data_IF_184924783088
#
_entry.id   IF_184924783088
#
_cell.length_a   1.000
_cell.length_b   1.000
_cell.length_c   1.000
_cell.angle_alpha   90.00
_cell.angle_beta   90.00
_cell.angle_gamma   90.00
#
_symmetry.space_group_name_H-M   'P 1'
#
loop_
_entity.id
_entity.type
_entity.pdbx_description
1 polymer ?
#
# COMPACT_ATOMS: atom_id res chain seq x y z
N UNK A 1 -3.66 15.11 5.96
CA UNK A 1 -3.61 14.82 7.55
C UNK A 1 -2.89 13.69 7.88
N UNK A 2 -2.82 12.59 7.49
CA UNK A 2 -2.38 11.07 7.69
C UNK A 2 -0.55 11.58 7.41
N UNK A 3 -0.66 12.05 6.19
CA UNK A 3 1.10 12.25 5.71
C UNK A 3 1.98 12.43 6.77
N UNK A 4 1.24 14.09 7.01
CA UNK A 4 2.20 14.83 7.74
C UNK A 4 1.92 14.38 9.30
N UNK A 5 0.89 13.55 9.82
CA UNK A 5 0.85 13.69 11.07
C UNK A 5 2.13 12.45 11.46
N UNK A 6 1.68 11.50 10.69
CA UNK A 6 2.42 9.95 10.58
C UNK A 6 4.02 10.36 11.84
N UNK A 7 4.56 10.87 10.80
CA UNK A 7 6.22 11.31 11.15
C UNK A 7 6.14 11.71 12.79
N UNK A 8 5.09 12.52 13.04
CA UNK A 8 5.43 13.39 14.01
C UNK A 8 5.00 12.43 15.28
N UNK A 9 3.67 11.83 14.79
CA UNK A 9 3.57 10.57 15.85
C UNK A 9 4.32 9.73 16.35
N UNK A 10 5.54 9.15 15.34
CA UNK A 10 6.58 8.12 15.83
C UNK A 10 7.94 9.26 16.14
N UNK A 11 8.05 10.22 16.21
CA UNK A 11 8.63 11.36 16.87
C UNK A 11 8.41 11.74 17.80
N UNK A 12 7.51 12.07 18.18
CA UNK A 12 6.16 12.72 19.22
C UNK A 12 5.30 11.87 20.03
N UNK A 13 5.28 10.50 20.17
CA UNK A 13 4.50 9.97 20.24
C UNK A 13 3.17 10.51 21.45
N UNK A 14 3.32 11.65 22.12
CA UNK A 14 2.74 12.16 23.09
C UNK A 14 1.59 13.52 22.32
N UNK A 15 2.17 13.96 21.21
CA UNK A 15 1.31 14.80 20.24
C UNK A 15 -0.20 14.66 20.05
N UNK A 16 -1.08 15.06 20.67
CA UNK A 16 -2.46 15.34 20.57
C UNK A 16 -2.85 15.24 19.22
N UNK A 17 -2.15 16.65 19.10
CA UNK A 17 -2.83 17.57 17.80
C UNK A 17 -2.57 16.55 16.40
N UNK A 18 -1.39 15.90 16.61
CA UNK A 18 -0.82 14.59 15.43
C UNK A 18 -1.42 13.16 15.60
N UNK A 19 -1.95 12.93 17.27
CA UNK A 19 -2.64 11.53 16.94
C UNK A 19 -4.55 11.90 16.68
N UNK A 20 -4.56 13.48 17.12
CA UNK A 20 -5.96 13.52 16.45
C UNK A 20 -5.73 13.80 14.98
N UNK A 21 -5.32 14.40 14.25
CA UNK A 21 -5.08 14.35 12.82
C UNK A 21 -5.06 12.85 11.98
N UNK A 22 -4.37 11.91 12.93
CA UNK A 22 -4.07 10.55 12.32
C UNK A 22 -5.69 9.93 12.57
N UNK A 23 -6.38 10.03 13.27
CA UNK A 23 -7.36 9.65 13.95
C UNK A 23 -8.98 9.86 12.66
N UNK A 24 -8.25 11.52 12.87
CA UNK A 24 -9.93 11.74 11.36
C UNK A 24 -9.49 11.39 9.97
N UNK A 25 -7.65 11.63 9.82
CA UNK A 25 -7.45 11.20 8.69
C UNK A 25 -7.90 9.45 8.83
N UNK A 26 -7.50 8.70 9.34
CA UNK A 26 -8.06 7.35 9.74
C UNK A 26 -9.88 7.13 9.32
N UNK A 27 -10.30 7.59 10.02
CA UNK A 27 -11.88 7.85 9.42
C UNK A 27 -12.26 8.12 8.68
N UNK A 28 -11.59 9.56 7.88
CA UNK A 28 -11.88 9.85 6.28
C UNK A 28 -11.87 8.31 5.40
N UNK A 29 -10.79 7.43 5.48
CA UNK A 29 -9.90 6.24 4.88
C UNK A 29 -10.89 5.79 5.19
N UNK A 30 -11.46 5.06 6.51
CA UNK A 30 -12.60 4.22 6.43
C UNK A 30 -13.68 4.66 6.19
N UNK A 31 -14.36 5.92 6.10
CA UNK A 31 -15.35 6.39 4.81
C UNK A 31 -14.91 6.62 3.81
N UNK A 32 -14.10 6.84 2.76
CA UNK A 32 -13.79 6.29 1.90
C UNK A 32 -13.94 4.97 1.32
N UNK A 33 -12.82 3.86 2.31
CA UNK A 33 -13.00 2.78 2.03
C UNK A 33 -14.77 2.09 1.90
N UNK A 34 -15.33 2.26 2.54
CA UNK A 34 -16.92 1.87 2.37
C UNK A 34 -17.81 2.19 1.56
N UNK A 35 -17.71 3.06 0.89
CA UNK A 35 -18.01 3.86 -0.71
C UNK A 35 -17.09 2.87 -2.07
N UNK A 36 -16.09 3.01 -1.84
CA UNK A 36 -15.25 2.51 -2.72
C UNK A 36 -14.74 0.86 -2.80
N UNK A 37 -14.81 0.40 -2.00
CA UNK A 37 -14.18 -0.61 -1.64
C UNK A 37 -12.56 -0.32 -2.03
N UNK A 38 -11.61 -1.91 -1.78
CA UNK A 38 -10.51 -2.00 -1.81
C UNK A 38 -9.73 -2.24 -2.82
N UNK A 39 -8.76 -2.96 -3.26
CA UNK A 39 -8.08 -3.44 -4.46
C UNK A 39 -6.61 -4.06 -4.32
N UNK A 40 -5.96 -4.35 -4.92
CA UNK A 40 -4.97 -5.55 -5.24
C UNK A 40 -4.18 -5.50 -3.85
N UNK A 41 -4.10 -4.51 -3.13
CA UNK A 41 -3.38 -4.30 -1.86
C UNK A 41 -3.49 -5.37 -0.96
N UNK A 42 -4.88 -5.06 -1.18
CA UNK A 42 -5.46 -5.95 0.31
C UNK A 42 -5.67 -7.57 -0.35
N UNK A 43 -5.77 -7.51 -1.13
CA UNK A 43 -5.54 -9.02 -1.84
C UNK A 43 -4.56 -9.64 -1.49
N UNK A 44 -3.39 -9.27 -1.90
CA UNK A 44 -2.33 -9.11 -1.45
C UNK A 44 -1.75 -9.56 -0.15
N UNK A 45 -1.96 -8.31 0.60
CA UNK A 45 -1.79 -8.69 2.39
C UNK A 45 -2.83 -9.79 3.20
N UNK A 46 -3.63 -10.50 2.20
CA UNK A 46 -4.48 -11.30 3.13
C UNK A 46 -3.26 -12.77 3.21
N UNK A 47 -3.10 -13.70 2.27
CA UNK A 47 -2.44 -14.62 2.08
C UNK A 47 -1.13 -14.73 2.96
N UNK A 48 -0.28 -13.12 2.96
CA UNK A 48 0.77 -12.75 3.44
C UNK A 48 0.54 -12.84 4.69
N UNK A 49 -0.24 -12.57 5.85
CA UNK A 49 -0.79 -12.89 7.26
C UNK A 49 -1.23 -13.75 7.43
N UNK A 50 -2.27 -14.47 6.71
CA UNK A 50 -2.52 -16.27 6.99
C UNK A 50 -1.47 -16.63 7.23
N UNK A 51 -0.50 -17.04 5.70
CA UNK A 51 1.12 -17.72 5.81
C UNK A 51 2.08 -17.63 7.29
N UNK A 52 2.05 -16.53 7.31
CA UNK A 52 3.67 -16.09 7.73
C UNK A 52 3.27 -15.38 9.16
N UNK A 53 1.99 -14.87 9.26
CA UNK A 53 1.51 -14.36 10.54
C UNK A 53 1.96 -12.85 10.23
N UNK A 54 2.34 -12.22 9.08
CA UNK A 54 2.64 -10.69 9.32
C UNK A 54 1.05 -10.08 9.76
N UNK A 55 1.96 -9.01 10.55
CA UNK A 55 0.82 -7.68 11.14
C UNK A 55 0.35 -7.01 9.53
N UNK A 56 -1.04 -6.91 9.64
CA UNK A 56 -2.04 -6.76 8.80
C UNK A 56 -1.16 -5.33 7.32
N UNK A 57 -1.01 -4.19 8.51
CA UNK A 57 -0.63 -3.20 8.07
C UNK A 57 0.93 -3.02 7.44
N UNK A 58 1.67 -4.08 7.71
CA UNK A 58 3.23 -4.17 7.48
C UNK A 58 3.02 -5.05 6.17
N UNK A 59 1.72 -5.71 6.34
CA UNK A 59 2.16 -6.63 4.73
C UNK A 59 1.46 -5.73 3.56
N UNK A 60 0.13 -4.81 3.85
CA UNK A 60 -0.33 -3.23 3.41
C UNK A 60 1.24 -2.63 3.04
N UNK A 61 2.04 -2.00 3.89
CA UNK A 61 3.26 -1.48 3.78
C UNK A 61 3.60 -2.07 2.29
N UNK A 62 4.34 -3.43 2.60
CA UNK A 62 5.24 -3.94 1.45
C UNK A 62 4.73 -3.89 0.12
N UNK A 63 3.32 -4.37 -0.29
CA UNK A 63 2.71 -4.56 -1.23
C UNK A 63 2.38 -2.91 -2.17
N UNK A 64 1.89 -2.12 -0.66
CA UNK A 64 1.17 -0.90 -1.55
C UNK A 64 2.27 -0.32 -2.62
N UNK A 65 3.45 0.02 -2.66
CA UNK A 65 4.01 0.75 -3.59
C UNK A 65 4.41 -0.22 -4.73
N UNK A 66 4.31 -1.58 -5.03
CA UNK A 66 4.33 -1.97 -6.21
C UNK A 66 2.77 -2.30 -6.69
N UNK A 67 1.80 -2.24 -5.86
CA UNK A 67 0.55 -2.26 -6.53
C UNK A 67 0.47 -0.50 -6.72
N UNK A 68 1.06 0.11 -6.51
CA UNK A 68 0.49 1.71 -7.02
C UNK A 68 0.90 1.92 -8.38
N UNK A 69 2.34 1.38 -8.70
CA UNK A 69 3.21 1.21 -9.98
C UNK A 69 2.50 0.49 -11.09
N UNK A 70 2.07 -0.67 -10.48
CA UNK A 70 0.83 -1.48 -11.41
C UNK A 70 -0.33 -0.62 -11.99
N UNK A 71 -0.41 -0.60 -10.78
CA UNK A 71 -1.64 0.61 -11.30
C UNK A 71 -1.52 2.20 -12.41
N UNK A 72 -0.32 2.75 -11.65
CA UNK A 72 0.21 3.74 -12.88
C UNK A 72 -0.12 3.49 -14.17
N UNK A 73 -0.13 2.19 -14.47
CA UNK A 73 -0.66 2.05 -16.12
C UNK A 73 -1.74 2.42 -16.69
N UNK A 74 -2.83 2.47 -15.91
CA UNK A 74 -3.92 2.65 -16.22
C UNK A 74 -4.50 4.18 -15.66
N UNK A 75 -3.98 4.08 -14.27
CA UNK A 75 -4.81 5.34 -13.19
C UNK A 75 -2.89 6.10 -12.69
N UNK A 76 -2.17 6.43 -13.73
CA UNK A 76 -1.26 7.13 -13.11
C UNK A 76 -1.57 8.55 -12.89
N UNK A 77 -2.59 9.14 -13.58
CA UNK A 77 -3.02 10.51 -13.61
C UNK A 77 -3.35 10.72 -12.20
N UNK A 78 -4.32 10.12 -11.58
CA UNK A 78 -4.99 9.75 -10.11
C UNK A 78 -3.79 9.78 -9.30
N UNK A 79 -2.95 9.17 -9.34
CA UNK A 79 -1.73 9.06 -8.47
C UNK A 79 -0.79 10.36 -8.40
N UNK A 80 -0.65 10.51 -9.50
CA UNK A 80 -0.05 11.84 -9.91
C UNK A 80 -0.48 13.26 -9.47
N UNK A 81 -1.60 13.46 -9.43
CA UNK A 81 -2.88 14.32 -8.58
C UNK A 81 -2.46 14.15 -7.39
N UNK A 82 -2.62 12.89 -6.49
CA UNK A 82 -2.34 12.40 -4.84
C UNK A 82 -0.68 13.00 -4.73
N UNK A 83 -0.07 12.53 -5.37
CA UNK A 83 1.60 12.64 -5.30
C UNK A 83 1.95 14.26 -5.15
N UNK A 84 0.77 14.87 -6.32
CA UNK A 84 1.17 16.84 -6.01
C UNK A 84 -0.22 17.37 -4.91
N UNK A 85 -0.85 16.71 -4.37
CA UNK A 85 -2.21 17.04 -3.06
C UNK A 85 -0.86 16.63 -1.75
N UNK A 86 0.24 15.88 -1.71
CA UNK A 86 1.13 15.89 -0.60
C UNK A 86 2.42 16.66 -0.85
N UNK A 87 2.63 17.34 -2.07
CA UNK A 87 3.94 17.96 -2.37
C UNK A 87 4.96 17.13 -2.80
N UNK A 88 5.00 16.32 -3.48
CA UNK A 88 6.60 15.44 -3.97
C UNK A 88 6.75 16.00 -5.68
N UNK A 89 5.57 16.39 -6.12
CA UNK A 89 5.35 17.07 -7.50
C UNK A 89 4.18 18.02 -8.04
N UNK A 90 4.75 18.26 -9.54
CA UNK A 90 3.25 19.15 -10.20
C UNK A 90 2.53 18.48 -10.26
N UNK A 91 1.25 19.02 -10.31
CA UNK A 91 0.00 18.24 -11.13
C UNK A 91 0.27 17.54 -12.34
N UNK A 92 -0.34 16.36 -12.29
CA UNK A 92 0.07 15.62 -13.62
C UNK A 92 1.51 15.44 -14.25
N UNK A 93 2.19 15.18 -13.34
CA UNK A 93 3.57 14.78 -13.22
C UNK A 93 3.36 13.01 -13.64
N UNK A 94 4.61 12.60 -14.84
CA UNK A 94 4.14 11.57 -15.52
C UNK A 94 4.77 10.76 -14.07
N UNK A 95 5.96 11.44 -13.52
CA UNK A 95 6.93 10.48 -12.51
C UNK A 95 6.27 10.19 -11.39
N UNK A 96 4.71 10.78 -10.96
CA UNK A 96 3.97 11.62 -9.75
C UNK A 96 4.03 10.32 -9.19
N UNK A 97 3.34 8.94 -10.14
CA UNK A 97 2.90 7.28 -9.12
C UNK A 97 4.44 7.04 -8.99
N UNK A 98 5.38 7.06 -9.02
CA UNK A 98 6.34 6.46 -9.15
C UNK A 98 6.92 6.69 -7.58
N UNK A 99 6.50 8.40 -7.95
CA UNK A 99 7.82 9.51 -6.53
C UNK A 99 6.03 8.89 -5.82
N UNK A 100 5.05 9.06 -5.01
CA UNK A 100 4.26 8.28 -4.61
C UNK A 100 4.69 6.65 -3.75
N UNK A 101 4.73 6.05 -4.84
CA UNK A 101 5.21 4.69 -4.23
C UNK A 101 5.91 4.83 -3.19
N UNK A 102 7.67 5.60 -3.83
CA UNK A 102 8.62 5.73 -3.08
C UNK A 102 8.26 6.38 -1.56
N UNK A 103 7.19 7.16 -1.65
CA UNK A 103 7.06 8.39 -0.39
C UNK A 103 6.73 7.16 0.17
N UNK A 104 5.52 6.16 -0.06
CA UNK A 104 5.07 5.23 1.11
C UNK A 104 6.16 4.17 1.67
N UNK A 105 6.82 4.18 0.78
CA UNK A 105 7.95 2.77 1.09
C UNK A 105 8.80 3.44 2.38
N UNK A 106 8.98 4.94 2.24
CA UNK A 106 9.92 5.60 2.88
C UNK A 106 9.16 6.02 4.27
N UNK A 107 7.97 6.32 4.36
CA UNK A 107 7.16 6.09 5.51
C UNK A 107 6.87 4.83 6.23
N UNK A 108 6.96 3.63 5.66
CA UNK A 108 7.13 2.42 6.24
C UNK A 108 8.56 2.20 6.76
N UNK A 109 9.42 2.18 6.09
CA UNK A 109 10.91 2.45 6.46
C UNK A 109 10.93 3.12 7.72
N UNK A 110 10.38 4.53 7.74
CA UNK A 110 10.26 5.89 9.04
C UNK A 110 9.76 4.86 10.41
N UNK A 111 8.78 3.85 9.95
CA UNK A 111 8.20 3.34 11.12
C UNK A 111 8.84 2.11 11.39
N UNK A 112 10.15 2.17 11.09
CA UNK A 112 11.04 0.50 11.62
C UNK A 112 10.61 -0.40 10.85
N UNK A 113 9.42 -0.50 10.04
CA UNK A 113 8.94 -1.87 9.11
C UNK A 113 9.22 -2.33 8.70
N UNK A 114 9.71 -4.00 8.36
CA UNK A 114 9.96 -4.08 6.78
C UNK A 114 9.30 -3.59 5.94
N UNK A 115 10.26 -3.24 4.42
CA UNK A 115 9.89 -2.76 3.32
C UNK A 115 9.46 -3.89 1.91
N UNK A 116 10.33 -5.12 2.60
CA UNK A 116 10.35 -6.27 1.18
C UNK A 116 10.02 -7.74 2.36
N UNK A 117 9.48 -8.32 1.09
CA UNK A 117 9.12 -9.78 1.56
C UNK A 117 10.01 -10.28 2.03
N UNK A 118 11.61 -10.22 1.63
CA UNK A 118 12.52 -11.05 1.84
C UNK A 118 12.98 -10.70 3.76
N UNK A 119 13.08 -9.37 4.10
CA UNK A 119 12.94 -8.66 5.22
C UNK A 119 11.86 -9.92 6.26
N UNK A 120 10.55 -9.97 5.54
CA UNK A 120 9.63 -10.86 6.56
C UNK A 120 9.97 -12.17 6.50
N UNK A 121 11.06 -12.72 6.10
CA UNK A 121 11.34 -14.12 5.56
C UNK A 121 10.72 -14.73 4.75
N UNK A 122 9.37 -14.42 3.81
CA UNK A 122 8.59 -15.32 3.33
C UNK A 122 9.22 -15.62 2.05
N UNK A 123 8.80 -17.15 2.18
CA UNK A 123 8.95 -18.21 1.34
C UNK A 123 8.81 -17.67 -0.24
N UNK A 124 9.61 -17.88 -1.28
CA UNK A 124 9.18 -17.58 -2.71
C UNK A 124 8.75 -19.05 -3.86
N UNK A 125 8.91 -19.74 -2.40
CA UNK A 125 8.23 -21.01 -3.34
C UNK A 125 6.78 -21.08 -3.01
N UNK A 126 6.15 -20.05 -2.22
CA UNK A 126 4.86 -19.95 -2.07
C UNK A 126 4.10 -19.36 -2.82
N UNK A 127 4.65 -18.67 -3.65
CA UNK A 127 4.75 -17.26 -4.16
C UNK A 127 3.44 -17.53 -4.99
N UNK A 128 3.50 -18.71 -5.77
CA UNK A 128 1.93 -19.42 -6.38
C UNK A 128 0.84 -19.64 -5.82
N UNK A 129 1.00 -20.25 -4.70
CA UNK A 129 -0.16 -20.34 -3.54
C UNK A 129 -0.40 -19.23 -3.33
N UNK A 130 0.33 -18.08 -2.48
CA UNK A 130 0.00 -17.17 -2.28
C UNK A 130 -0.57 -16.28 -3.50
N UNK A 131 -0.29 -16.15 -4.55
CA UNK A 131 -0.83 -15.44 -5.64
C UNK A 131 -2.61 -16.26 -6.29
N UNK A 132 -2.52 -17.37 -6.16
CA UNK A 132 -3.90 -18.18 -6.36
C UNK A 132 -4.72 -17.45 -5.30
N UNK A 133 -4.61 -17.97 -3.95
CA UNK A 133 -5.25 -17.26 -2.85
C UNK A 133 -5.64 -16.01 -3.35
N UNK A 134 -4.46 -15.00 -3.35
CA UNK A 134 -5.06 -13.47 -3.71
C UNK A 134 -5.84 -13.04 -4.87
N UNK A 135 -5.99 -14.05 -5.68
CA UNK A 135 -6.64 -14.04 -7.00
C UNK A 135 -7.89 -14.63 -6.43
N UNK A 136 -8.18 -14.81 -5.39
CA UNK A 136 -10.10 -15.45 -5.18
C UNK A 136 -10.19 -14.43 -4.03
N UNK A 137 -9.49 -13.52 -3.82
CA UNK A 137 -9.67 -12.10 -2.41
C UNK A 137 -11.20 -11.65 -3.77
N UNK A 138 -11.97 -11.15 -2.96
CA UNK A 138 -13.04 -10.05 -3.13
C UNK A 138 -12.80 -8.68 -3.87
N UNK A 139 -12.08 -8.29 -2.60
CA UNK A 139 -11.25 -6.73 -2.56
C UNK A 139 -10.54 -6.50 -4.26
N UNK A 140 -9.77 -7.77 -5.07
CA UNK A 140 -8.77 -7.97 -5.88
C UNK A 140 -9.94 -7.05 -7.10
N UNK A 141 -11.10 -7.23 -7.27
CA UNK A 141 -12.11 -7.53 -8.24
C UNK A 141 -12.19 -5.32 -8.21
N UNK A 142 -12.01 -5.10 -7.11
CA UNK A 142 -12.80 -3.73 -7.65
C UNK A 142 -11.02 -2.69 -7.78
N UNK A 143 -9.85 -3.27 -7.94
CA UNK A 143 -8.56 -2.62 -8.19
C UNK A 143 -9.14 -1.84 -9.45
N UNK A 144 -8.44 -1.40 -10.08
CA UNK A 144 -8.71 -0.40 -11.30
C UNK A 144 -8.25 -0.93 -12.68
N UNK A 145 -6.99 -1.34 -12.23
CA UNK A 145 -6.30 -2.27 -13.14
C UNK A 145 -6.77 -3.49 -12.91
N UNK A 146 -7.38 -4.62 -13.77
CA UNK A 146 -7.81 -5.97 -13.88
C UNK A 146 -6.72 -6.39 -13.25
N UNK A 147 -6.89 -7.57 -11.97
CA UNK A 147 -5.78 -8.23 -11.70
C UNK A 147 -6.32 -9.82 -11.74
N UNK A 148 -5.33 -10.56 -12.26
CA UNK A 148 -5.20 -11.99 -12.43
C UNK A 148 -4.23 -12.77 -11.20
N UNK A 149 -4.01 -14.25 -11.61
CA UNK A 149 -2.99 -15.12 -10.77
C UNK A 149 -1.68 -14.67 -10.87
N UNK A 150 -1.26 -14.22 -12.43
CA UNK A 150 -0.54 -13.87 -12.73
C UNK A 150 0.18 -12.70 -12.61
N UNK A 151 -0.82 -11.62 -12.84
CA UNK A 151 -0.45 -10.50 -12.47
C UNK A 151 -0.18 -10.14 -10.74
N UNK A 152 -0.72 -10.65 -9.62
CA UNK A 152 -0.46 -11.03 -8.87
C UNK A 152 0.64 -11.77 -8.43
N UNK A 153 1.17 -12.38 -8.73
CA UNK A 153 2.38 -13.59 -8.64
C UNK A 153 3.47 -12.12 -9.23
N UNK A 154 3.55 -11.81 -10.21
CA UNK A 154 4.53 -10.58 -10.34
C UNK A 154 4.41 -9.23 -9.59
N UNK A 155 3.45 -9.20 -9.38
CA UNK A 155 3.58 -7.82 -8.06
C UNK A 155 4.10 -9.05 -6.17
N UNK A 156 4.06 -10.36 -6.25
CA UNK A 156 4.64 -10.43 -5.42
C UNK A 156 6.08 -10.69 -5.21
N UNK A 157 6.59 -11.23 -6.75
CA UNK A 157 8.33 -11.18 -6.76
C UNK A 157 8.74 -9.93 -6.92
N UNK A 158 8.04 -8.77 -7.24
CA UNK A 158 8.58 -7.00 -7.34
C UNK A 158 8.66 -7.02 -5.58
N UNK A 159 7.92 -7.23 -4.75
CA UNK A 159 7.99 -7.09 -3.44
C UNK A 159 9.07 -7.63 -2.73
N UNK A 160 9.79 -8.76 -3.27
CA UNK A 160 10.87 -9.51 -2.62
C UNK A 160 11.99 -9.05 -2.35
#
# INVERSE_FOLDING_TARGET
LLVNSFPQVLNTPEDLKARGNMQLGAHFAGAAIENSMLGATHALANPLSAHFGLTHGIAIGIMLPHVIRFNAELVGRQYSLLASDIGLCEPQDPAGAGLLAEHFQSLVSLAGAPTTLSECEVDLNLVDQLAEEASRQWTGKFNPRPVDQSSLRDLYECAY
#
